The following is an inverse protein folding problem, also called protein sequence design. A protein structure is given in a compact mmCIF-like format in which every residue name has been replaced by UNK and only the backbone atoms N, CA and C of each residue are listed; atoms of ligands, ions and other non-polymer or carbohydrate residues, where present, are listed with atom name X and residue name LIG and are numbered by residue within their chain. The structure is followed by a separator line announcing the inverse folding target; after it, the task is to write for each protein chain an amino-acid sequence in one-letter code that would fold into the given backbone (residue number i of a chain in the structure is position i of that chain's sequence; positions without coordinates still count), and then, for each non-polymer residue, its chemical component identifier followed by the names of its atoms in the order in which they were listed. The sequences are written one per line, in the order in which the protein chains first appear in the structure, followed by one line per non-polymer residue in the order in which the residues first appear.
data_IF_463573550633
#
_entry.id   IF_463573550633
#
_cell.length_a   1.000
_cell.length_b   1.000
_cell.length_c   1.000
_cell.angle_alpha   90.00
_cell.angle_beta   90.00
_cell.angle_gamma   90.00
#
_symmetry.space_group_name_H-M   'P 1'
#
loop_
_entity.id
_entity.type
_entity.pdbx_description
1 polymer ?
#
# COMPACT_ATOMS: atom_id res chain seq x y z
N UNK A 1 -10.01 35.93 -60.58
CA UNK A 1 -8.70 35.46 -59.36
C UNK A 1 -8.91 34.28 -58.48
N UNK A 2 -8.28 33.47 -58.97
CA UNK A 2 -8.04 32.24 -57.51
C UNK A 2 -8.24 32.71 -56.68
N UNK A 3 -8.98 32.23 -55.71
CA UNK A 3 -9.09 32.99 -53.86
C UNK A 3 -7.83 32.06 -53.90
N UNK A 4 -7.00 32.97 -52.88
CA UNK A 4 -5.68 32.00 -52.41
C UNK A 4 -5.83 32.06 -50.67
N UNK A 5 -5.47 30.98 -50.27
CA UNK A 5 -5.75 31.07 -48.60
C UNK A 5 -4.96 31.90 -47.84
N UNK A 6 -5.47 33.09 -47.14
CA UNK A 6 -5.01 34.27 -46.32
C UNK A 6 -4.64 35.32 -47.48
N UNK A 7 -5.51 35.67 -48.41
CA UNK A 7 -5.68 37.07 -48.96
C UNK A 7 -7.10 37.21 -49.17
N UNK A 8 -7.92 35.93 -48.83
CA UNK A 8 -9.17 36.48 -48.94
C UNK A 8 -9.59 36.88 -47.88
N UNK A 9 -10.97 37.72 -47.60
CA UNK A 9 -11.59 38.17 -46.77
C UNK A 9 -12.03 37.17 -45.40
N UNK A 10 -11.47 38.09 -43.83
CA UNK A 10 -11.95 37.20 -42.84
C UNK A 10 -13.33 37.19 -42.38
N UNK A 11 -13.85 36.17 -42.52
CA UNK A 11 -15.53 35.96 -42.51
C UNK A 11 -15.35 34.97 -40.62
N UNK A 12 -15.74 35.10 -39.73
CA UNK A 12 -15.39 34.87 -38.28
C UNK A 12 -17.35 34.23 -38.48
N UNK A 13 -17.47 33.15 -37.05
CA UNK A 13 -18.93 32.57 -36.99
C UNK A 13 -18.75 32.32 -35.34
N UNK A 14 -19.63 32.12 -34.77
CA UNK A 14 -20.11 31.95 -33.84
C UNK A 14 -21.39 30.64 -34.06
N UNK A 15 -20.77 29.26 -33.15
CA UNK A 15 -21.60 28.41 -33.68
C UNK A 15 -21.61 27.30 -32.29
N UNK A 16 -22.24 26.30 -32.44
CA UNK A 16 -22.68 24.62 -31.63
C UNK A 16 -21.94 23.63 -32.43
N UNK A 17 -20.90 23.14 -31.37
CA UNK A 17 -20.80 21.39 -31.84
C UNK A 17 -21.95 20.19 -31.58
N UNK A 18 -22.16 19.91 -33.26
CA UNK A 18 -22.96 19.38 -33.15
C UNK A 18 -22.91 17.22 -33.46
N UNK A 19 -21.73 17.27 -33.77
CA UNK A 19 -21.12 15.88 -33.73
C UNK A 19 -19.54 15.96 -33.94
N UNK A 20 -18.86 15.27 -33.33
CA UNK A 20 -17.48 15.12 -33.20
C UNK A 20 -17.00 13.49 -33.81
N UNK A 21 -17.69 12.56 -34.30
CA UNK A 21 -17.43 11.33 -34.60
C UNK A 21 -16.59 11.53 -35.94
N UNK A 22 -15.42 11.66 -35.70
CA UNK A 22 -14.67 12.22 -37.45
C UNK A 22 -14.18 10.62 -37.76
N UNK A 23 -14.70 10.40 -38.92
CA UNK A 23 -14.70 9.51 -39.37
C UNK A 23 -12.84 9.16 -40.53
N UNK A 24 -11.97 10.31 -40.22
CA UNK A 24 -10.96 10.59 -40.17
C UNK A 24 -10.17 10.31 -38.99
N UNK A 25 -10.73 11.12 -38.17
CA UNK A 25 -9.73 11.01 -36.68
C UNK A 25 -8.90 11.55 -36.34
N UNK A 26 -8.95 13.15 -37.37
CA UNK A 26 -8.48 14.39 -37.12
C UNK A 26 -8.62 15.38 -36.06
N UNK A 27 -9.61 14.73 -35.54
CA UNK A 27 -10.29 15.74 -34.28
C UNK A 27 -11.01 16.33 -34.86
N UNK A 28 -11.85 16.80 -36.24
CA UNK A 28 -12.37 17.62 -36.73
C UNK A 28 -14.13 17.25 -35.99
N UNK A 29 -14.74 18.48 -36.12
CA UNK A 29 -15.98 19.01 -35.14
C UNK A 29 -17.37 19.11 -36.99
N UNK A 30 -18.10 18.88 -36.51
CA UNK A 30 -19.53 19.54 -36.83
C UNK A 30 -20.26 20.57 -36.29
N UNK A 31 -20.04 22.02 -37.26
CA UNK A 31 -20.70 22.85 -36.52
C UNK A 31 -21.75 23.43 -36.92
N UNK A 32 -22.82 23.57 -36.34
CA UNK A 32 -24.30 24.84 -36.78
C UNK A 32 -23.44 26.16 -36.86
N UNK A 33 -23.18 27.05 -37.27
CA UNK A 33 -23.01 28.21 -37.67
C UNK A 33 -24.19 28.98 -37.64
N UNK A 34 -24.12 29.81 -36.28
CA UNK A 34 -24.98 30.92 -35.90
C UNK A 34 -25.34 31.96 -37.28
N UNK A 35 -26.53 32.59 -37.97
CA UNK A 35 -26.70 33.44 -38.99
C UNK A 35 -26.25 33.08 -39.97
N UNK A 36 -25.53 31.60 -39.72
CA UNK A 36 -25.35 30.75 -41.89
C UNK A 36 -26.39 29.69 -42.08
N UNK A 37 -25.95 28.59 -40.74
CA UNK A 37 -27.07 27.74 -40.76
C UNK A 37 -28.57 27.93 -40.15
N UNK A 38 -29.57 27.15 -40.93
CA UNK A 38 -31.15 27.46 -39.66
C UNK A 38 -31.11 26.47 -38.89
N UNK A 39 -31.98 26.87 -37.49
CA UNK A 39 -32.11 26.00 -36.36
C UNK A 39 -32.86 24.67 -36.93
N UNK A 40 -33.60 24.53 -37.48
CA UNK A 40 -34.37 23.41 -38.39
C UNK A 40 -34.05 22.04 -38.97
N UNK A 41 -33.70 21.64 -38.27
CA UNK A 41 -32.84 20.05 -38.53
C UNK A 41 -33.35 19.52 -39.72
N UNK A 42 -34.32 19.45 -40.17
CA UNK A 42 -35.46 19.07 -41.42
C UNK A 42 -35.06 19.40 -42.65
N UNK A 43 -33.86 20.80 -42.23
CA UNK A 43 -33.65 21.23 -43.93
C UNK A 43 -32.41 21.19 -43.74
N UNK A 44 -31.50 20.98 -42.87
CA UNK A 44 -29.98 20.77 -42.71
C UNK A 44 -29.78 20.35 -41.18
N UNK A 45 -29.79 18.88 -41.80
CA UNK A 45 -29.27 17.94 -41.16
C UNK A 45 -27.78 17.52 -40.56
N UNK A 46 -27.79 17.25 -39.23
CA UNK A 46 -26.50 17.16 -38.20
C UNK A 46 -25.53 16.62 -38.87
N UNK A 47 -25.53 15.65 -39.95
CA UNK A 47 -24.69 14.68 -40.60
C UNK A 47 -24.47 15.46 -42.04
N UNK A 48 -24.94 16.49 -42.40
CA UNK A 48 -25.16 17.36 -43.75
C UNK A 48 -24.02 18.63 -43.53
N UNK A 49 -24.03 19.06 -42.21
CA UNK A 49 -22.73 20.13 -41.85
C UNK A 49 -21.27 19.67 -42.40
N UNK A 50 -20.67 20.88 -43.06
CA UNK A 50 -19.36 20.45 -43.43
C UNK A 50 -18.64 20.54 -41.30
N UNK A 51 -17.25 19.60 -42.23
CA UNK A 51 -16.17 19.17 -40.76
C UNK A 51 -15.72 20.86 -40.98
N UNK A 52 -15.44 20.83 -39.39
CA UNK A 52 -14.75 21.55 -39.34
C UNK A 52 -13.60 21.49 -38.61
N UNK A 53 -12.02 22.39 -39.04
CA UNK A 53 -11.07 21.69 -38.20
C UNK A 53 -10.47 22.34 -37.07
N UNK A 54 -10.39 21.36 -35.95
CA UNK A 54 -9.96 22.37 -34.81
C UNK A 54 -8.65 22.99 -34.54
N UNK A 55 -8.65 24.73 -34.45
CA UNK A 55 -7.11 24.90 -34.31
C UNK A 55 -6.57 24.63 -33.04
N UNK A 56 -4.97 23.74 -33.15
CA UNK A 56 -4.66 23.07 -32.12
C UNK A 56 -3.80 24.49 -31.17
N UNK A 57 -3.71 24.92 -29.75
CA UNK A 57 -2.88 25.62 -29.60
C UNK A 57 -1.29 25.78 -29.84
N UNK A 58 -0.56 26.51 -29.33
CA UNK A 58 1.11 26.24 -29.93
C UNK A 58 1.84 25.93 -28.95
N UNK A 59 1.22 24.76 -28.57
CA UNK A 59 2.04 23.46 -27.31
C UNK A 59 1.89 22.87 -27.64
N UNK A 60 0.81 22.31 -28.60
CA UNK A 60 0.39 20.48 -29.86
C UNK A 60 0.62 21.57 -30.74
N UNK A 61 1.86 20.59 -31.01
CA UNK A 61 2.61 20.67 -32.14
C UNK A 61 1.84 19.88 -33.51
N UNK A 62 0.85 19.34 -33.30
CA UNK A 62 -0.24 18.70 -34.37
C UNK A 62 0.77 17.87 -35.54
N UNK A 63 1.93 16.82 -34.68
CA UNK A 63 2.45 16.67 -35.84
C UNK A 63 3.08 15.09 -34.94
N UNK A 64 3.09 13.80 -36.03
CA UNK A 64 3.45 12.68 -35.33
C UNK A 64 3.04 11.91 -34.07
N UNK A 65 1.99 12.27 -33.51
CA UNK A 65 1.33 11.99 -32.15
C UNK A 65 1.82 13.04 -31.22
N UNK A 66 2.61 14.13 -31.56
CA UNK A 66 3.19 15.08 -30.06
C UNK A 66 2.21 15.74 -29.77
N UNK A 67 1.71 15.93 -28.80
CA UNK A 67 0.66 17.27 -28.48
C UNK A 67 -0.43 16.90 -27.40
N UNK A 68 -1.64 17.64 -27.49
CA UNK A 68 -2.66 17.29 -27.03
C UNK A 68 -3.65 16.76 -27.57
N UNK A 69 -3.70 15.59 -28.15
CA UNK A 69 -4.77 14.90 -29.01
C UNK A 69 -5.55 13.86 -28.72
N UNK A 70 -7.08 13.67 -28.96
CA UNK A 70 -7.42 14.21 -30.10
C UNK A 70 -7.62 15.67 -29.63
N UNK A 71 -8.48 17.19 -29.98
CA UNK A 71 -8.50 18.68 -29.35
C UNK A 71 -10.20 17.94 -27.66
N UNK A 72 -10.04 18.38 -27.03
CA UNK A 72 -11.18 18.03 -26.25
C UNK A 72 -12.06 19.36 -26.54
N UNK A 73 -13.52 18.53 -27.37
CA UNK A 73 -14.51 19.53 -27.36
C UNK A 73 -15.66 18.14 -27.66
N UNK A 74 -17.14 18.41 -27.16
CA UNK A 74 -18.49 17.84 -26.82
C UNK A 74 -19.38 18.47 -27.21
N UNK A 75 -20.15 17.91 -28.07
CA UNK A 75 -21.77 18.30 -28.44
C UNK A 75 -21.71 19.00 -27.38
N UNK A 76 -22.85 20.16 -27.86
CA UNK A 76 -23.40 21.27 -27.43
C UNK A 76 -22.25 22.36 -26.93
N UNK A 77 -21.09 21.86 -27.55
CA UNK A 77 -20.17 23.18 -27.22
C UNK A 77 -20.22 24.45 -27.53
N UNK A 78 -19.99 25.92 -27.34
CA UNK A 78 -20.05 26.93 -27.84
C UNK A 78 -18.78 27.13 -28.49
N UNK A 79 -18.55 27.72 -29.70
CA UNK A 79 -17.09 28.04 -30.37
C UNK A 79 -17.32 29.06 -31.62
N UNK A 80 -16.03 29.60 -31.48
CA UNK A 80 -16.04 30.60 -32.08
C UNK A 80 -14.92 30.48 -33.26
N UNK A 81 -14.97 30.56 -34.43
CA UNK A 81 -14.82 30.38 -35.49
C UNK A 81 -14.32 30.89 -36.95
N UNK A 82 -14.12 30.42 -37.85
CA UNK A 82 -13.46 31.38 -39.50
C UNK A 82 -13.85 30.57 -40.08
N UNK A 83 -14.13 30.66 -41.71
CA UNK A 83 -13.69 30.13 -42.75
C UNK A 83 -12.81 30.73 -43.37
N UNK A 84 -11.88 29.08 -43.89
CA UNK A 84 -10.71 30.01 -44.86
C UNK A 84 -11.20 30.03 -46.14
N UNK A 85 -12.29 29.81 -46.52
CA UNK A 85 -13.03 30.08 -47.73
C UNK A 85 -14.25 31.36 -47.90
N UNK A 86 -13.57 32.55 -47.77
CA UNK A 86 -14.41 33.72 -47.21
C UNK A 86 -15.65 33.95 -48.64
N UNK A 87 -15.72 33.39 -49.65
CA UNK A 87 -16.75 33.30 -50.78
C UNK A 87 -17.92 32.24 -50.78
N UNK A 88 -17.10 31.24 -50.54
CA UNK A 88 -17.99 29.43 -50.54
C UNK A 88 -18.55 29.45 -49.02
N UNK A 89 -17.71 29.72 -48.09
CA UNK A 89 -18.33 29.15 -46.45
C UNK A 89 -17.65 27.62 -46.25
N UNK A 90 -17.50 26.63 -47.08
CA UNK A 90 -17.49 25.25 -46.81
C UNK A 90 -16.53 25.22 -45.75
N UNK A 91 -15.07 25.67 -45.66
CA UNK A 91 -14.16 25.24 -44.86
C UNK A 91 -13.96 25.99 -43.91
N UNK A 92 -14.95 25.32 -42.72
CA UNK A 92 -14.87 26.36 -41.06
C UNK A 92 -13.39 25.71 -40.53
N UNK A 93 -13.11 26.61 -39.51
CA UNK A 93 -11.97 26.61 -38.53
C UNK A 93 -12.43 26.74 -37.38
N UNK A 94 -12.26 25.85 -36.49
CA UNK A 94 -12.57 26.31 -34.94
C UNK A 94 -11.29 27.08 -34.11
N UNK A 95 -11.51 27.89 -33.97
CA UNK A 95 -10.16 28.67 -32.98
C UNK A 95 -10.36 28.45 -31.53
N UNK A 96 -11.59 28.14 -30.55
CA UNK A 96 -11.59 27.71 -29.68
C UNK A 96 -13.04 28.03 -29.21
N UNK A 97 -13.66 28.20 -27.80
CA UNK A 97 -14.55 27.28 -27.25
C UNK A 97 -14.69 28.40 -26.57
N UNK A 98 -15.93 28.92 -26.33
CA UNK A 98 -16.71 29.99 -25.35
C UNK A 98 -17.52 29.81 -23.93
N UNK A 99 -17.16 29.75 -22.91
CA UNK A 99 -17.67 29.53 -21.37
C UNK A 99 -19.41 30.15 -21.74
N UNK A 100 -20.60 29.69 -21.17
CA UNK A 100 -21.68 29.93 -20.79
C UNK A 100 -21.94 29.66 -19.68
N UNK A 101 -23.30 30.46 -19.50
CA UNK A 101 -23.94 30.03 -17.90
C UNK A 101 -25.35 29.65 -18.49
N UNK A 102 -25.85 28.21 -18.32
CA UNK A 102 -26.87 27.33 -19.03
C UNK A 102 -28.38 28.21 -18.16
N UNK A 103 -29.55 28.90 -18.90
CA UNK A 103 -30.48 29.08 -18.57
C UNK A 103 -31.70 28.58 -18.84
N UNK A 104 -31.61 27.57 -19.61
CA UNK A 104 -32.28 26.81 -20.98
C UNK A 104 -32.14 25.29 -21.04
N UNK A 105 -33.09 24.61 -20.50
CA UNK A 105 -32.93 23.13 -20.93
C UNK A 105 -32.64 22.58 -22.39
N UNK A 106 -31.58 21.85 -23.01
CA UNK A 106 -31.15 21.45 -23.94
C UNK A 106 -32.72 20.98 -24.96
N UNK A 107 -32.73 21.07 -26.23
CA UNK A 107 -34.01 20.48 -27.08
C UNK A 107 -33.26 20.00 -28.10
N UNK A 108 -33.15 18.84 -28.11
CA UNK A 108 -32.61 17.62 -28.85
C UNK A 108 -33.13 17.50 -30.37
N UNK A 109 -34.67 18.61 -30.10
CA UNK A 109 -35.27 18.45 -31.72
C UNK A 109 -34.27 19.56 -32.68
N UNK A 110 -34.14 20.20 -32.23
CA UNK A 110 -33.71 21.22 -32.61
C UNK A 110 -32.06 21.24 -32.79
N UNK A 111 -31.40 22.54 -33.91
CA UNK A 111 -30.09 22.31 -34.31
C UNK A 111 -29.62 23.72 -33.03
N UNK A 112 -28.32 23.59 -32.84
CA UNK A 112 -27.48 24.41 -31.41
C UNK A 112 -27.66 24.08 -30.72
N UNK A 113 -27.64 23.02 -30.45
CA UNK A 113 -28.28 21.64 -28.99
C UNK A 113 -27.60 20.74 -29.51
N UNK A 114 -27.00 19.96 -28.22
CA UNK A 114 -26.05 18.71 -28.08
C UNK A 114 -27.05 17.47 -28.89
N UNK A 115 -27.12 16.98 -29.86
CA UNK A 115 -28.05 16.13 -30.38
C UNK A 115 -28.47 15.01 -29.70
N UNK A 116 -27.50 14.15 -28.77
CA UNK A 116 -27.56 13.12 -27.92
C UNK A 116 -28.15 13.32 -26.85
N UNK A 117 -28.20 14.72 -26.66
CA UNK A 117 -29.03 15.23 -25.00
C UNK A 117 -28.04 14.73 -23.88
N UNK A 118 -26.27 14.83 -23.98
CA UNK A 118 -25.95 14.65 -22.69
C UNK A 118 -25.89 16.03 -22.19
N UNK A 119 -25.18 17.28 -22.77
CA UNK A 119 -24.93 18.94 -22.59
C UNK A 119 -25.99 19.32 -22.43
N UNK A 120 -26.37 20.67 -21.75
CA UNK A 120 -25.20 20.68 -20.85
C UNK A 120 -26.08 19.62 -19.56
N UNK A 121 -24.77 19.49 -18.41
CA UNK A 121 -25.69 18.63 -17.40
C UNK A 121 -26.04 18.84 -16.45
N UNK A 122 -26.49 20.39 -15.96
CA UNK A 122 -26.72 21.25 -14.79
C UNK A 122 -27.31 22.23 -15.49
N UNK A 123 -27.98 23.18 -14.80
CA UNK A 123 -29.18 24.70 -15.47
C UNK A 123 -29.40 25.43 -14.32
N UNK A 124 -28.99 26.57 -14.55
CA UNK A 124 -29.17 27.69 -13.86
C UNK A 124 -27.56 27.86 -13.04
N UNK A 125 -25.99 26.76 -13.42
CA UNK A 125 -24.96 27.33 -13.01
C UNK A 125 -24.30 27.73 -14.28
N UNK A 126 -22.88 28.19 -14.21
CA UNK A 126 -22.08 28.18 -15.05
C UNK A 126 -21.04 27.06 -15.60
N UNK A 127 -20.61 27.33 -16.88
CA UNK A 127 -20.09 25.85 -17.16
C UNK A 127 -18.64 25.94 -16.98
N UNK A 128 -18.12 26.75 -15.72
CA UNK A 128 -17.36 26.51 -15.39
C UNK A 128 -16.97 25.12 -14.27
N UNK A 129 -16.19 24.72 -13.90
CA UNK A 129 -16.71 23.54 -13.10
C UNK A 129 -16.67 23.70 -11.50
N UNK A 130 -17.25 23.43 -10.68
CA UNK A 130 -17.39 23.41 -9.77
C UNK A 130 -16.06 23.54 -8.64
N UNK A 131 -15.59 22.32 -8.86
CA UNK A 131 -14.13 22.70 -7.88
C UNK A 131 -13.40 24.11 -8.16
N UNK A 132 -13.48 24.69 -9.40
CA UNK A 132 -12.88 25.74 -9.92
C UNK A 132 -13.47 27.23 -8.83
N UNK A 133 -14.98 27.04 -8.60
CA UNK A 133 -15.39 28.12 -8.33
C UNK A 133 -16.08 28.36 -6.89
N UNK A 134 -15.44 27.29 -6.00
CA UNK A 134 -15.56 27.78 -4.47
C UNK A 134 -16.50 26.69 -3.76
N UNK A 135 -16.84 27.64 -2.70
CA UNK A 135 -17.72 26.54 -1.68
C UNK A 135 -18.73 25.58 -2.31
N UNK A 136 -19.18 25.51 -3.60
CA UNK A 136 -19.65 24.44 -4.21
C UNK A 136 -18.98 23.68 -4.57
N UNK A 137 -17.71 23.46 -4.69
CA UNK A 137 -16.84 22.53 -4.97
C UNK A 137 -17.22 20.71 -3.80
N UNK A 138 -17.70 21.15 -2.67
CA UNK A 138 -18.41 20.38 -1.65
C UNK A 138 -18.82 19.39 -2.28
N UNK A 139 -19.77 19.77 -3.74
CA UNK A 139 -20.87 18.64 -4.08
C UNK A 139 -20.36 18.29 -4.85
N UNK A 140 -19.12 18.20 -5.52
CA UNK A 140 -18.81 17.56 -6.83
C UNK A 140 -18.56 16.16 -6.16
N UNK A 141 -18.89 15.26 -7.33
CA UNK A 141 -18.73 13.79 -6.78
C UNK A 141 -17.11 13.26 -6.64
N UNK A 142 -15.92 13.96 -7.33
CA UNK A 142 -14.55 13.70 -7.00
C UNK A 142 -14.44 14.04 -5.17
N UNK A 143 -15.20 15.07 -4.56
CA UNK A 143 -14.90 15.21 -3.77
C UNK A 143 -15.85 14.47 -2.16
N UNK A 144 -17.31 13.86 -2.89
CA UNK A 144 -18.13 13.45 -2.07
C UNK A 144 -17.28 11.60 -1.86
N UNK A 145 -16.55 11.42 -3.48
CA UNK A 145 -16.52 10.35 -3.47
C UNK A 145 -14.58 10.01 -2.15
N UNK A 146 -14.24 11.05 -1.94
CA UNK A 146 -12.53 11.18 -0.49
C UNK A 146 -13.58 11.19 0.08
N UNK A 147 -14.66 11.94 0.68
CA UNK A 147 -15.18 12.27 1.85
C UNK A 147 -15.96 10.43 2.60
N UNK A 148 -16.63 10.05 0.83
CA UNK A 148 -17.21 8.77 1.73
C UNK A 148 -16.27 7.51 1.98
N UNK A 149 -15.38 7.56 0.98
CA UNK A 149 -14.50 6.76 1.39
C UNK A 149 -13.14 6.86 2.19
N UNK A 150 -13.21 7.44 3.18
CA UNK A 150 -12.17 8.04 4.16
C UNK A 150 -12.25 7.18 5.40
N UNK A 151 -10.99 6.77 5.60
CA UNK A 151 -10.87 6.11 6.76
C UNK A 151 -10.58 6.81 7.86
N UNK A 152 -11.56 6.73 9.10
CA UNK A 152 -12.04 7.56 10.30
C UNK A 152 -12.44 7.55 11.27
N UNK A 153 -12.54 7.72 12.23
CA UNK A 153 -13.23 7.38 13.61
C UNK A 153 -14.46 7.62 13.77
N UNK A 154 -15.67 6.94 13.96
CA UNK A 154 -16.77 6.99 14.28
C UNK A 154 -16.98 7.21 15.59
N UNK A 155 -18.10 8.23 16.18
CA UNK A 155 -18.27 8.50 17.31
C UNK A 155 -19.28 7.63 17.93
N UNK A 156 -19.21 6.72 17.41
CA UNK A 156 -19.88 5.29 18.42
C UNK A 156 -18.70 4.74 19.47
N UNK A 157 -18.61 5.41 20.86
CA UNK A 157 -17.74 4.61 22.31
C UNK A 157 -18.43 3.19 22.02
N UNK A 158 -18.36 2.38 21.73
CA UNK A 158 -18.19 1.28 22.28
C UNK A 158 -16.78 1.07 22.77
N UNK A 159 -17.20 0.27 24.54
CA UNK A 159 -16.31 0.24 25.40
C UNK A 159 -16.05 -1.53 25.21
N UNK A 160 -14.46 -1.50 25.00
CA UNK A 160 -13.51 -2.65 25.40
C UNK A 160 -14.18 -3.73 24.41
N UNK A 161 -13.20 -4.38 23.11
CA UNK A 161 -12.99 -5.28 22.67
C UNK A 161 -14.23 -6.18 21.81
N UNK A 162 -15.27 -5.35 21.62
CA UNK A 162 -16.36 -5.78 20.38
C UNK A 162 -15.41 -5.11 18.62
N UNK A 163 -15.12 -5.74 18.29
CA UNK A 163 -14.79 -5.58 16.79
C UNK A 163 -16.32 -4.58 16.06
N UNK A 164 -16.07 -3.10 16.83
CA UNK A 164 -16.89 -1.66 15.98
C UNK A 164 -16.46 -1.83 14.64
N UNK A 165 -17.31 -2.60 13.93
CA UNK A 165 -17.33 -2.85 12.24
C UNK A 165 -17.33 -1.35 11.38
N UNK A 166 -17.57 -0.11 12.31
CA UNK A 166 -17.88 1.12 12.10
C UNK A 166 -16.84 2.28 12.21
N UNK A 167 -16.18 1.85 12.96
CA UNK A 167 -14.39 2.93 13.21
C UNK A 167 -13.85 2.87 12.07
N UNK A 168 -13.38 3.38 10.65
CA UNK A 168 -12.69 3.45 9.78
C UNK A 168 -11.42 4.03 9.49
N UNK A 169 -11.49 4.35 11.03
CA UNK A 169 -9.65 4.53 11.42
C UNK A 169 -9.20 3.28 11.60
N UNK A 170 -7.42 3.12 11.29
CA UNK A 170 -7.15 2.03 11.04
C UNK A 170 -5.96 1.80 12.59
N UNK A 171 -5.48 0.55 13.45
CA UNK A 171 -5.09 0.31 14.31
C UNK A 171 -3.68 0.41 14.55
N UNK A 172 -2.90 0.80 14.91
CA UNK A 172 -1.51 0.00 15.33
C UNK A 172 -1.21 -1.03 16.30
N UNK A 173 0.31 -1.28 16.10
CA UNK A 173 0.38 -2.29 16.39
C UNK A 173 0.46 -2.40 18.57
N UNK A 174 0.72 -3.05 19.19
CA UNK A 174 1.04 -2.89 20.60
C UNK A 174 1.84 -3.71 21.14
N UNK A 175 2.42 -3.40 22.36
CA UNK A 175 3.88 -3.79 22.86
C UNK A 175 2.85 -5.61 23.69
N UNK A 176 3.15 -6.52 24.39
CA UNK A 176 3.12 -7.47 24.87
C UNK A 176 3.22 -7.14 26.59
N UNK A 177 2.35 -7.66 27.43
CA UNK A 177 2.50 -7.66 28.79
C UNK A 177 3.11 -9.30 29.31
N UNK A 178 4.28 -8.96 29.42
CA UNK A 178 5.32 -10.07 30.07
C UNK A 178 5.23 -9.93 31.72
N UNK A 179 4.00 -10.15 32.40
CA UNK A 179 3.96 -9.75 33.91
C UNK A 179 4.71 -10.87 34.47
N UNK A 180 5.06 -11.97 33.91
CA UNK A 180 5.39 -13.43 34.64
C UNK A 180 7.21 -13.30 34.68
N UNK A 181 7.58 -12.50 33.69
CA UNK A 181 9.52 -12.90 33.47
C UNK A 181 9.72 -11.26 33.20
N UNK A 182 8.91 -10.37 32.82
CA UNK A 182 9.61 -8.78 32.53
C UNK A 182 9.33 -8.43 33.85
N UNK A 183 10.40 -7.10 34.19
CA UNK A 183 10.01 -5.91 35.42
C UNK A 183 9.86 -4.95 34.56
N UNK A 184 9.71 -4.70 33.06
CA UNK A 184 9.36 -3.19 33.04
C UNK A 184 7.78 -3.49 31.98
N UNK A 185 8.12 -4.72 31.19
CA UNK A 185 7.06 -4.82 30.57
C UNK A 185 5.57 -5.55 31.15
N UNK A 186 4.84 -5.16 32.33
CA UNK A 186 4.02 -6.12 33.14
C UNK A 186 2.64 -5.33 32.81
N UNK A 187 2.16 -4.32 31.85
CA UNK A 187 0.51 -4.20 31.65
C UNK A 187 0.36 -4.29 30.51
N UNK A 188 -1.06 -4.17 29.91
CA UNK A 188 -1.14 -4.34 28.57
C UNK A 188 -0.88 -2.60 27.82
N UNK A 189 -0.37 -2.79 26.58
CA UNK A 189 -0.13 -1.58 26.02
C UNK A 189 -1.38 -1.04 25.00
N UNK A 190 -1.81 0.46 25.42
CA UNK A 190 -3.17 0.76 25.34
C UNK A 190 -3.26 0.84 23.23
N UNK A 191 -3.74 0.59 22.61
CA UNK A 191 -3.98 0.56 21.31
C UNK A 191 -4.29 1.73 20.58
N UNK A 192 -3.67 2.64 19.88
CA UNK A 192 -3.75 4.02 19.07
C UNK A 192 -4.48 3.25 17.69
N UNK A 193 -5.46 4.37 17.11
CA UNK A 193 -5.92 4.52 15.73
C UNK A 193 -5.26 5.59 15.32
N UNK A 194 -4.65 5.46 13.96
CA UNK A 194 -4.53 7.03 13.05
C UNK A 194 -5.81 7.17 11.88
N UNK A 195 -5.89 7.93 11.67
CA UNK A 195 -6.81 8.86 10.49
C UNK A 195 -6.39 9.19 9.18
N UNK A 196 -7.08 8.57 8.18
CA UNK A 196 -6.80 9.48 7.00
C UNK A 196 -7.26 10.84 6.94
N UNK A 197 -5.98 11.76 6.67
CA UNK A 197 -6.59 13.50 6.70
C UNK A 197 -7.87 13.57 6.26
N UNK A 198 -8.69 14.53 6.38
CA UNK A 198 -9.61 15.25 5.76
C UNK A 198 -9.11 15.58 4.00
N UNK A 199 -10.46 15.17 2.82
CA UNK A 199 -10.30 15.93 1.57
C UNK A 199 -9.34 17.29 1.79
N UNK A 200 -8.77 17.88 0.90
CA UNK A 200 -8.03 19.54 0.45
C UNK A 200 -7.80 19.66 1.65
N UNK A 201 -7.25 19.09 3.17
CA UNK A 201 -6.99 19.60 4.54
C UNK A 201 -8.46 20.26 4.87
N UNK A 202 -9.57 19.56 4.72
CA UNK A 202 -10.87 20.46 5.12
C UNK A 202 -11.03 21.83 4.60
N UNK A 203 -9.85 22.06 3.94
CA UNK A 203 -10.37 23.73 2.89
C UNK A 203 -11.23 23.44 1.65
N UNK A 204 -11.91 24.91 1.15
CA UNK A 204 -12.84 24.45 -0.02
C UNK A 204 -11.61 25.66 -0.63
N UNK A 205 -11.71 25.12 -2.05
CA UNK A 205 -11.27 26.06 -3.38
C UNK A 205 -11.86 28.03 -3.61
N UNK A 206 -11.16 28.66 -3.94
CA UNK A 206 -11.43 30.16 -4.11
C UNK A 206 -11.00 30.44 -5.47
N UNK A 207 -12.69 31.08 -5.93
CA UNK A 207 -12.33 31.58 -7.48
C UNK A 207 -11.22 32.77 -7.16
N UNK A 208 -10.51 33.17 -8.61
CA UNK A 208 -10.46 32.18 -9.93
C UNK A 208 -8.95 31.31 -9.66
N UNK A 209 -8.47 31.14 -8.21
CA UNK A 209 -7.33 30.60 -7.97
C UNK A 209 -7.16 28.76 -7.75
N UNK A 210 -8.47 28.20 -8.05
CA UNK A 210 -8.39 26.62 -8.48
C UNK A 210 -8.16 26.55 -9.65
N UNK A 211 -7.16 25.50 -10.49
CA UNK A 211 -6.46 25.51 -11.58
C UNK A 211 -7.65 23.89 -12.05
N UNK A 212 -9.23 23.26 -12.35
CA UNK A 212 -9.37 22.27 -12.17
C UNK A 212 -9.59 21.71 -13.62
N UNK A 213 -8.98 20.44 -14.30
CA UNK A 213 -8.89 19.92 -16.06
C UNK A 213 -10.01 18.68 -15.40
N UNK A 214 -11.48 18.63 -15.45
CA UNK A 214 -12.29 17.64 -15.70
C UNK A 214 -12.11 16.53 -17.02
N UNK A 215 -11.61 15.53 -16.71
CA UNK A 215 -12.54 14.54 -18.31
C UNK A 215 -13.83 14.40 -18.60
N UNK A 216 -14.59 14.11 -19.24
CA UNK A 216 -16.00 14.00 -20.02
C UNK A 216 -16.42 12.83 -18.87
N UNK A 217 -15.86 12.41 -18.26
CA UNK A 217 -16.20 10.97 -17.36
C UNK A 217 -16.09 11.32 -16.12
N UNK A 218 -15.50 12.50 -15.77
CA UNK A 218 -14.55 12.68 -14.54
C UNK A 218 -13.25 12.17 -13.64
N UNK A 219 -12.65 12.15 -14.30
CA UNK A 219 -10.76 12.06 -14.05
C UNK A 219 -10.63 13.78 -13.78
N UNK A 220 -9.83 14.23 -12.64
CA UNK A 220 -9.91 15.15 -11.80
C UNK A 220 -8.04 15.30 -11.76
N UNK A 221 -7.99 16.60 -12.24
CA UNK A 221 -6.44 17.01 -11.71
C UNK A 221 -6.89 18.72 -11.41
N UNK A 222 -6.34 18.67 -9.91
CA UNK A 222 -6.70 20.14 -9.52
C UNK A 222 -5.30 20.73 -9.37
N UNK A 223 -4.85 21.99 -9.71
CA UNK A 223 -3.69 23.20 -9.21
C UNK A 223 -4.39 23.89 -8.69
N UNK A 224 -3.85 24.16 -7.28
CA UNK A 224 -5.63 25.35 -6.17
C UNK A 224 -4.07 26.40 -5.61
N UNK A 225 -4.26 27.22 -6.15
CA UNK A 225 -3.31 28.42 -5.51
C UNK A 225 -4.51 29.39 -4.83
N UNK A 226 -5.23 29.03 -3.66
CA UNK A 226 -5.85 29.50 -3.07
C UNK A 226 -5.27 30.18 -2.01
N UNK A 227 -4.79 30.96 -1.78
CA UNK A 227 -4.06 31.51 -0.37
C UNK A 227 -4.20 31.02 0.94
N UNK A 228 -3.23 29.82 1.62
CA UNK A 228 -3.47 29.49 2.89
C UNK A 228 -4.05 27.79 2.53
N UNK A 229 -4.18 27.51 1.52
CA UNK A 229 -5.27 26.40 0.79
C UNK A 229 -4.74 25.50 -0.48
N UNK A 230 -3.00 26.06 -0.36
CA UNK A 230 -2.21 25.40 -1.79
C UNK A 230 -2.57 23.81 -1.89
N UNK A 231 -2.88 23.51 -3.05
CA UNK A 231 -2.89 21.91 -3.13
C UNK A 231 -2.79 21.26 -4.70
N UNK A 232 -2.11 20.00 -4.47
CA UNK A 232 -2.65 19.22 -5.65
C UNK A 232 -3.50 18.20 -5.86
N UNK A 233 -4.53 17.90 -6.78
CA UNK A 233 -4.68 16.48 -6.58
C UNK A 233 -5.00 15.82 -7.86
N UNK A 234 -4.86 15.12 -8.29
CA UNK A 234 -4.73 13.82 -9.39
C UNK A 234 -5.82 12.79 -9.09
N UNK A 235 -6.93 12.58 -9.54
CA UNK A 235 -7.67 11.65 -8.84
C UNK A 235 -8.45 10.91 -10.03
N UNK A 236 -8.72 9.73 -10.14
CA UNK A 236 -9.26 8.74 -11.37
C UNK A 236 -10.68 8.73 -10.59
N UNK A 237 -11.70 8.44 -11.35
CA UNK A 237 -13.19 8.76 -11.34
C UNK A 237 -13.50 7.73 -10.42
N UNK A 238 -12.91 6.46 -9.91
CA UNK A 238 -13.69 5.65 -8.97
C UNK A 238 -12.69 5.25 -8.00
N UNK A 239 -12.52 6.74 -7.42
CA UNK A 239 -11.86 7.45 -5.83
C UNK A 239 -10.17 6.81 -5.53
N UNK A 240 -10.00 6.50 -6.37
CA UNK A 240 -8.18 6.43 -6.44
C UNK A 240 -7.38 7.58 -6.57
N UNK A 241 -6.59 8.41 -5.93
CA UNK A 241 -6.14 9.14 -5.85
C UNK A 241 -4.35 9.70 -5.28
N UNK A 242 -3.98 10.85 -5.56
CA UNK A 242 -3.00 11.48 -4.92
C UNK A 242 -3.09 12.79 -4.78
N UNK A 243 -2.86 12.86 -3.50
CA UNK A 243 -3.30 14.63 -3.10
C UNK A 243 -1.90 15.12 -2.08
N UNK A 244 -1.58 15.98 -2.67
CA UNK A 244 -0.76 17.50 -1.43
C UNK A 244 -1.56 18.36 -0.67
N UNK A 245 -1.21 18.19 0.47
CA UNK A 245 -1.63 19.24 1.30
C UNK A 245 -1.22 20.21 1.40
N UNK A 246 -1.68 21.67 1.92
CA UNK A 246 -0.65 22.96 2.19
C UNK A 246 0.50 22.51 3.13
N UNK A 247 0.32 22.26 4.05
CA UNK A 247 1.80 21.46 4.70
C UNK A 247 2.68 20.69 4.52
N UNK A 248 2.22 20.86 2.95
CA UNK A 248 3.39 18.89 2.55
C UNK A 248 2.75 17.75 2.40
N UNK A 249 1.61 17.46 3.36
CA UNK A 249 1.36 16.44 3.98
C UNK A 249 0.51 15.78 2.32
N UNK A 250 1.08 14.64 2.16
CA UNK A 250 0.51 13.33 0.86
C UNK A 250 -0.16 12.22 0.89
N UNK A 251 -1.09 12.36 0.23
CA UNK A 251 -2.06 10.90 0.64
C UNK A 251 -2.08 10.61 -0.88
N UNK A 252 -1.97 9.14 -0.87
CA UNK A 252 -1.74 8.01 -1.84
C UNK A 252 -2.77 7.05 -1.28
N UNK A 253 -3.96 7.17 -2.00
CA UNK A 253 -5.49 6.30 -2.04
C UNK A 253 -5.66 5.42 -3.71
N UNK A 254 -5.46 4.43 -3.02
CA UNK A 254 -5.62 2.84 -3.88
C UNK A 254 -6.65 2.17 -3.55
N UNK A 255 -7.77 2.07 -4.46
CA UNK A 255 -9.06 1.47 -4.25
C UNK A 255 -9.36 -0.32 -4.49
N UNK A 256 -8.40 -0.26 -4.97
CA UNK A 256 -8.25 -1.67 -5.48
C UNK A 256 -6.81 -2.34 -5.27
N UNK A 257 -6.00 -3.15 -6.26
CA UNK A 257 -4.63 -3.39 -6.46
C UNK A 257 -3.60 -2.59 -6.58
N UNK A 258 -2.60 -2.48 -5.89
CA UNK A 258 -1.30 -1.62 -6.26
C UNK A 258 -0.35 -2.77 -6.16
N UNK A 259 0.22 -2.12 -7.21
CA UNK A 259 1.26 -2.62 -7.51
C UNK A 259 2.92 -1.37 -7.27
N UNK A 260 4.05 -1.78 -6.86
CA UNK A 260 4.69 -1.24 -6.77
C UNK A 260 5.98 -1.86 -7.08
N UNK A 261 6.37 -1.61 -8.69
CA UNK A 261 7.41 -2.56 -8.95
C UNK A 261 8.59 -1.41 -9.79
N UNK A 262 9.79 -1.60 -8.60
CA UNK A 262 11.71 -0.88 -9.19
C UNK A 262 12.15 -2.24 -9.65
N UNK A 263 12.78 -1.80 -11.10
CA UNK A 263 13.11 -2.53 -11.23
C UNK A 263 15.29 -2.39 -10.95
N UNK A 264 15.07 -1.26 -10.54
CA UNK A 264 16.74 -0.70 -10.07
C UNK A 264 16.25 -1.05 -8.15
N UNK A 265 17.30 0.00 -7.65
CA UNK A 265 17.38 0.22 -6.15
C UNK A 265 16.24 0.99 -5.51
N UNK A 266 16.08 0.72 -4.26
CA UNK A 266 15.00 1.59 -3.68
C UNK A 266 15.87 2.11 -2.41
N UNK A 267 15.87 3.05 -2.26
CA UNK A 267 16.24 4.08 -0.88
C UNK A 267 14.93 4.47 -0.17
N UNK A 268 14.98 4.20 0.88
CA UNK A 268 13.39 5.19 1.51
C UNK A 268 14.48 5.58 3.22
N UNK A 269 13.98 6.73 2.81
CA UNK A 269 14.53 7.53 4.35
C UNK A 269 12.95 8.05 5.05
N UNK A 270 13.06 7.23 6.03
CA UNK A 270 11.85 8.22 6.82
C UNK A 270 12.40 8.78 8.17
N UNK A 271 11.76 9.81 8.77
CA UNK A 271 12.26 10.47 9.84
C UNK A 271 11.51 10.09 10.99
N UNK A 272 10.00 10.23 10.55
CA UNK A 272 9.26 10.15 11.74
C UNK A 272 8.90 8.41 11.85
N UNK A 273 7.93 8.24 12.48
CA UNK A 273 7.57 6.91 13.16
C UNK A 273 6.82 6.05 11.88
N UNK A 274 6.78 5.15 11.55
CA UNK A 274 6.40 3.93 10.41
C UNK A 274 5.39 3.15 11.12
N UNK A 275 4.07 3.63 10.79
CA UNK A 275 3.03 2.97 11.44
C UNK A 275 2.53 1.65 9.99
N UNK A 276 2.82 0.79 9.99
CA UNK A 276 2.37 -0.57 8.83
C UNK A 276 1.19 -1.63 9.26
N UNK A 277 0.59 -1.42 8.95
CA UNK A 277 -1.14 -2.29 9.16
C UNK A 277 -1.65 -3.06 8.01
N UNK A 278 -1.36 -4.22 8.20
CA UNK A 278 -2.23 -5.27 7.24
C UNK A 278 -3.00 -6.48 7.79
N UNK A 279 -4.62 -5.91 7.17
CA UNK A 279 -5.96 -6.70 7.82
C UNK A 279 -5.11 -8.22 6.92
N UNK A 280 -4.86 -8.49 6.26
CA UNK A 280 -4.66 -9.77 5.15
C UNK A 280 -3.29 -10.69 5.82
N UNK A 281 -2.91 -11.17 4.85
CA UNK A 281 -1.75 -12.10 5.10
C UNK A 281 -0.30 -11.43 4.77
N UNK A 282 0.74 -11.00 5.29
CA UNK A 282 2.13 -10.39 4.81
C UNK A 282 3.16 -11.15 4.25
N UNK A 283 3.67 -10.90 3.68
CA UNK A 283 4.96 -12.48 3.11
C UNK A 283 6.12 -11.36 2.77
N UNK A 284 7.09 -11.78 3.44
CA UNK A 284 8.50 -10.86 2.63
C UNK A 284 9.49 -11.98 2.25
N UNK A 285 9.64 -11.84 1.20
CA UNK A 285 10.86 -12.86 0.72
C UNK A 285 11.87 -12.15 0.07
N UNK A 286 12.80 -12.23 1.03
CA UNK A 286 14.44 -11.35 1.04
C UNK A 286 14.87 -12.54 0.21
N UNK A 287 15.20 -12.72 -1.35
CA UNK A 287 16.52 -13.65 -1.72
C UNK A 287 18.32 -13.51 -1.74
N UNK A 288 18.59 -12.44 -1.03
CA UNK A 288 19.77 -11.47 -0.74
C UNK A 288 19.24 -11.75 1.24
N UNK A 289 20.74 -10.87 1.74
CA UNK A 289 20.99 -11.43 2.97
C UNK A 289 19.50 -10.27 3.75
N UNK A 290 18.84 -10.77 5.34
CA UNK A 290 18.05 -9.71 5.61
C UNK A 290 18.72 -9.03 6.95
N UNK A 291 19.22 -7.81 7.10
CA UNK A 291 20.67 -7.24 7.66
C UNK A 291 19.19 -6.29 8.54
N UNK A 292 18.45 -6.85 9.85
CA UNK A 292 17.96 -5.47 10.99
C UNK A 292 18.85 -5.07 12.26
N UNK A 293 19.29 -4.02 11.85
CA UNK A 293 19.71 -3.24 12.99
C UNK A 293 18.68 -2.42 13.78
N UNK A 294 18.37 -2.57 15.87
CA UNK A 294 17.74 -1.76 15.97
C UNK A 294 18.28 -1.20 17.44
N UNK A 295 18.42 -0.35 17.26
CA UNK A 295 19.08 0.79 18.45
C UNK A 295 18.33 0.69 19.79
N UNK A 296 16.70 0.87 19.47
CA UNK A 296 16.56 0.82 20.28
C UNK A 296 15.44 -1.04 21.02
N UNK A 297 14.46 -0.91 21.50
CA UNK A 297 13.67 -2.15 21.50
C UNK A 297 13.39 -2.88 20.94
N UNK A 298 13.78 -4.15 20.50
CA UNK A 298 13.00 -5.01 19.19
C UNK A 298 11.93 -5.85 20.09
N UNK A 299 10.58 -5.95 19.52
CA UNK A 299 9.60 -6.42 20.57
C UNK A 299 8.30 -7.04 19.33
N UNK A 300 8.09 -8.56 19.96
CA UNK A 300 6.92 -9.32 19.33
C UNK A 300 6.26 -9.58 20.04
N UNK A 301 5.06 -9.51 19.72
CA UNK A 301 3.87 -9.88 20.46
C UNK A 301 2.92 -11.07 19.40
N UNK A 302 2.96 -12.14 19.48
CA UNK A 302 2.64 -12.94 18.39
C UNK A 302 1.21 -13.93 19.12
N UNK A 303 0.10 -13.54 18.86
CA UNK A 303 -1.21 -13.97 19.57
C UNK A 303 -1.25 -15.35 19.27
N UNK A 304 -0.84 -15.95 18.06
CA UNK A 304 -0.82 -17.10 17.68
C UNK A 304 0.47 -18.52 17.97
N UNK A 305 1.02 -19.17 17.02
CA UNK A 305 2.19 -19.64 17.15
C UNK A 305 3.06 -18.69 15.93
N UNK A 306 4.81 -18.69 16.55
CA UNK A 306 5.85 -18.70 16.34
C UNK A 306 6.54 -19.84 15.82
N UNK A 307 6.38 -20.07 14.49
CA UNK A 307 7.26 -21.22 13.41
C UNK A 307 8.73 -20.27 13.17
N UNK A 308 9.86 -21.03 13.30
CA UNK A 308 10.94 -20.69 13.09
C UNK A 308 11.68 -21.78 12.66
N UNK A 309 12.27 -22.22 11.33
CA UNK A 309 13.53 -22.95 10.60
C UNK A 309 14.56 -22.30 10.18
N UNK A 310 15.32 -22.49 11.21
CA UNK A 310 17.22 -21.88 10.28
C UNK A 310 17.54 -23.58 9.77
N UNK A 311 18.32 -22.85 8.27
CA UNK A 311 18.68 -23.76 7.60
C UNK A 311 17.66 -24.67 6.93
N UNK A 312 17.04 -24.12 6.26
CA UNK A 312 15.78 -25.01 5.53
C UNK A 312 16.66 -25.76 4.12
N UNK A 313 17.74 -25.35 3.46
CA UNK A 313 18.44 -25.73 2.70
C UNK A 313 18.63 -27.51 3.31
N UNK A 314 18.34 -27.98 4.56
CA UNK A 314 19.07 -29.07 4.74
C UNK A 314 20.65 -29.60 4.70
N UNK A 315 20.68 -30.29 5.56
CA UNK A 315 21.94 -30.92 5.94
C UNK A 315 22.60 -32.18 4.51
N UNK A 316 22.10 -32.31 4.14
CA UNK A 316 22.37 -33.50 3.12
C UNK A 316 22.42 -32.48 1.97
N UNK A 317 23.26 -32.88 0.41
CA UNK A 317 23.66 -32.52 -0.53
C UNK A 317 22.80 -33.55 -1.63
N UNK A 318 22.60 -33.57 -2.61
CA UNK A 318 21.89 -34.63 -3.70
C UNK A 318 22.54 -34.66 -4.83
N UNK A 319 23.35 -35.27 -5.85
CA UNK A 319 24.22 -35.51 -6.55
C UNK A 319 23.05 -36.00 -7.37
N UNK A 320 22.95 -35.50 -9.20
CA UNK A 320 22.80 -36.57 -10.10
C UNK A 320 23.69 -37.85 -10.64
N UNK A 321 23.16 -38.68 -11.78
CA UNK A 321 23.89 -39.68 -11.81
C UNK A 321 25.19 -39.20 -12.55
N UNK A 322 25.19 -38.09 -12.33
CA UNK A 322 26.38 -37.73 -13.36
C UNK A 322 27.24 -37.36 -12.24
N UNK A 323 27.11 -37.10 -10.87
CA UNK A 323 27.80 -37.02 -9.57
C UNK A 323 27.89 -35.24 -9.95
N UNK A 324 26.93 -34.62 -10.89
CA UNK A 324 26.92 -32.84 -9.88
C UNK A 324 25.78 -32.54 -9.04
N UNK A 325 26.11 -32.01 -8.10
CA UNK A 325 25.60 -31.71 -7.11
C UNK A 325 23.82 -30.69 -7.83
N UNK A 326 23.02 -31.50 -7.39
CA UNK A 326 21.48 -30.69 -7.66
C UNK A 326 20.80 -30.20 -6.45
N UNK A 327 21.10 -30.15 -5.73
CA UNK A 327 21.23 -29.29 -4.33
C UNK A 327 22.02 -29.22 -3.38
N UNK A 328 22.39 -27.62 -3.01
CA UNK A 328 23.47 -27.38 -2.49
C UNK A 328 22.79 -27.94 -0.68
N UNK A 329 23.57 -28.62 0.11
CA UNK A 329 24.17 -28.81 1.77
C UNK A 329 24.02 -28.32 2.14
N UNK A 330 23.81 -27.17 3.24
CA UNK A 330 23.93 -26.98 4.18
C UNK A 330 23.60 -26.34 4.90
N UNK A 331 23.38 -27.23 6.27
CA UNK A 331 22.38 -26.32 7.42
C UNK A 331 23.10 -25.22 7.86
N UNK A 332 22.13 -24.62 8.72
CA UNK A 332 21.97 -23.03 9.18
C UNK A 332 22.36 -22.41 10.62
N UNK A 333 22.96 -22.05 11.32
CA UNK A 333 23.26 -21.72 12.56
C UNK A 333 22.25 -20.99 12.83
N UNK A 334 21.90 -20.81 14.23
CA UNK A 334 21.67 -19.79 15.19
C UNK A 334 22.33 -19.85 16.45
N UNK A 335 22.68 -18.47 16.57
CA UNK A 335 23.90 -18.23 17.71
C UNK A 335 23.20 -17.29 18.22
N UNK A 336 23.24 -16.69 19.40
CA UNK A 336 23.12 -15.92 20.55
C UNK A 336 24.07 -15.55 21.21
N UNK A 337 24.27 -14.24 21.18
CA UNK A 337 25.54 -13.37 22.85
C UNK A 337 24.03 -12.50 23.36
N UNK A 338 23.97 -12.77 24.53
CA UNK A 338 23.24 -12.20 25.75
C UNK A 338 23.81 -11.62 26.97
N UNK A 339 24.25 -10.41 26.76
CA UNK A 339 25.11 -9.57 27.63
C UNK A 339 24.62 -8.90 28.97
N UNK A 340 22.94 -9.15 28.91
CA UNK A 340 22.47 -9.15 29.99
C UNK A 340 21.45 -10.80 30.51
N UNK A 341 19.93 -10.48 30.99
CA UNK A 341 19.43 -11.62 31.55
C UNK A 341 18.63 -12.47 30.34
N UNK A 342 18.57 -13.85 30.50
CA UNK A 342 17.68 -14.54 29.39
C UNK A 342 16.71 -14.81 30.67
N UNK A 343 15.41 -14.86 30.26
CA UNK A 343 14.61 -15.69 31.35
C UNK A 343 13.48 -16.05 30.21
N UNK A 344 12.54 -17.01 30.80
CA UNK A 344 12.01 -17.97 30.06
C UNK A 344 10.92 -18.47 31.00
N UNK A 345 9.53 -18.34 30.69
CA UNK A 345 8.51 -18.60 31.17
C UNK A 345 7.38 -19.80 30.54
N UNK A 346 7.36 -20.92 30.19
CA UNK A 346 6.27 -22.07 29.66
C UNK A 346 5.60 -22.82 30.34
N UNK A 347 4.35 -22.09 30.31
CA UNK A 347 2.74 -23.08 30.95
C UNK A 347 2.88 -24.93 30.87
N UNK A 348 3.00 -25.21 29.80
CA UNK A 348 3.20 -26.19 29.41
C UNK A 348 4.55 -27.20 29.33
N UNK A 349 4.79 -27.62 28.23
CA UNK A 349 5.75 -28.10 28.28
C UNK A 349 7.25 -27.93 27.68
N UNK A 350 8.60 -28.16 27.50
CA UNK A 350 9.32 -27.96 26.82
C UNK A 350 9.95 -29.29 25.96
N UNK A 351 10.00 -29.30 24.91
CA UNK A 351 11.00 -30.50 24.29
C UNK A 351 12.18 -30.03 23.37
N UNK A 352 13.07 -30.68 23.80
CA UNK A 352 14.03 -30.51 23.01
C UNK A 352 15.18 -31.84 22.62
N UNK A 353 15.59 -31.52 21.59
CA UNK A 353 16.77 -32.91 21.17
C UNK A 353 17.86 -32.58 20.12
N UNK A 354 19.19 -33.02 20.07
CA UNK A 354 20.19 -32.78 20.04
C UNK A 354 21.01 -33.20 19.54
N UNK A 355 22.04 -33.41 18.67
CA UNK A 355 22.70 -34.67 18.10
C UNK A 355 22.08 -35.48 16.39
N UNK A 356 21.23 -35.34 16.40
CA UNK A 356 20.16 -36.21 15.17
C UNK A 356 21.17 -35.58 13.86
N UNK A 357 21.61 -35.18 13.78
CA UNK A 357 22.32 -35.19 12.37
C UNK A 357 23.31 -36.27 12.01
N UNK A 358 23.57 -36.77 11.05
CA UNK A 358 24.55 -37.91 10.61
C UNK A 358 25.43 -37.79 10.56
N UNK A 359 26.14 -36.76 10.64
CA UNK A 359 27.90 -36.29 10.62
C UNK A 359 28.32 -34.92 11.63
N UNK A 360 29.44 -34.50 12.26
CA UNK A 360 29.47 -33.64 12.89
C UNK A 360 29.44 -33.85 14.11
N UNK A 361 29.70 -32.71 15.40
CA UNK A 361 29.82 -32.75 16.49
C UNK A 361 28.42 -32.86 17.17
N UNK A 362 27.81 -33.55 17.81
CA UNK A 362 26.57 -33.92 18.55
C UNK A 362 26.72 -33.63 19.88
N UNK A 363 27.45 -33.14 20.51
CA UNK A 363 27.70 -32.63 21.74
C UNK A 363 26.61 -31.39 22.13
N UNK A 364 26.46 -31.49 23.58
CA UNK A 364 25.90 -30.73 24.47
C UNK A 364 26.59 -30.13 25.55
N UNK A 365 27.36 -29.12 26.05
CA UNK A 365 28.02 -27.86 26.81
C UNK A 365 27.19 -26.93 27.67
N UNK A 366 27.30 -26.95 28.62
CA UNK A 366 26.54 -26.46 29.62
C UNK A 366 27.38 -25.93 30.64
N UNK A 367 28.19 -24.50 30.99
CA UNK A 367 29.11 -24.05 31.51
C UNK A 367 28.27 -23.10 32.45
N UNK A 368 28.27 -22.93 33.58
CA UNK A 368 27.58 -21.98 34.35
C UNK A 368 28.85 -21.53 35.64
N UNK A 369 28.70 -20.16 35.57
CA UNK A 369 30.25 -19.60 36.13
C UNK A 369 29.51 -19.74 37.59
N UNK A 370 28.25 -19.33 38.06
CA UNK A 370 27.14 -19.28 39.30
C UNK A 370 27.01 -20.58 39.42
N UNK A 371 25.76 -20.16 40.39
CA UNK A 371 24.37 -21.08 40.94
C UNK A 371 24.26 -21.52 40.27
N UNK A 372 23.26 -23.24 40.04
CA UNK A 372 22.87 -23.91 39.57
C UNK A 372 21.75 -24.39 40.58
N UNK A 373 20.61 -23.87 40.85
CA UNK A 373 19.21 -24.29 41.12
C UNK A 373 18.16 -25.12 40.50
N UNK A 374 17.84 -26.35 40.78
CA UNK A 374 16.56 -27.37 40.39
C UNK A 374 15.88 -27.81 41.05
N UNK A 375 14.57 -26.98 41.08
CA UNK A 375 13.66 -27.39 41.68
C UNK A 375 12.38 -28.46 40.71
N UNK A 376 11.96 -29.83 41.13
CA UNK A 376 11.50 -30.92 40.25
C UNK A 376 10.19 -31.12 41.33
N UNK A 377 9.39 -30.54 40.91
CA UNK A 377 8.35 -31.08 41.95
C UNK A 377 8.08 -32.58 41.35
N UNK A 378 8.28 -33.33 39.99
CA UNK A 378 7.82 -34.74 39.39
C UNK A 378 9.56 -35.48 39.86
N UNK A 379 9.40 -36.17 38.95
CA UNK A 379 10.20 -37.08 38.65
C UNK A 379 11.94 -36.77 37.88
N UNK A 380 12.86 -36.31 38.27
CA UNK A 380 14.45 -36.23 37.38
C UNK A 380 15.00 -37.57 37.13
N UNK A 381 14.79 -38.15 35.68
CA UNK A 381 15.40 -39.14 35.62
C UNK A 381 17.02 -38.72 34.48
N UNK A 382 17.73 -39.71 34.35
CA UNK A 382 19.09 -39.38 33.80
C UNK A 382 19.45 -40.62 33.49
N UNK A 383 19.54 -40.94 32.70
CA UNK A 383 20.21 -42.33 31.56
C UNK A 383 21.19 -41.93 30.17
N UNK A 384 22.20 -42.87 30.29
CA UNK A 384 23.20 -42.42 29.88
C UNK A 384 23.60 -43.83 29.32
N UNK A 385 23.54 -44.53 28.01
CA UNK A 385 23.49 -45.89 27.05
C UNK A 385 24.91 -46.14 27.25
N UNK A 386 25.93 -45.36 27.24
CA UNK A 386 27.11 -45.89 26.68
C UNK A 386 28.39 -44.72 26.88
N UNK A 387 29.23 -45.23 27.23
CA UNK A 387 29.94 -44.40 28.24
C UNK A 387 29.61 -44.39 29.92
N UNK A 388 31.05 -43.31 30.53
CA UNK A 388 30.81 -43.32 31.74
C UNK A 388 29.91 -41.74 32.17
N UNK A 389 29.08 -41.88 33.41
CA UNK A 389 28.36 -40.40 34.14
C UNK A 389 29.20 -40.13 35.31
N UNK A 390 29.70 -39.13 35.00
CA UNK A 390 30.52 -38.44 36.06
C UNK A 390 29.93 -37.09 37.18
N UNK A 391 30.20 -37.83 38.35
CA UNK A 391 29.35 -36.23 39.42
C UNK A 391 30.34 -36.26 40.28
N UNK A 392 31.03 -34.70 40.13
CA UNK A 392 32.72 -34.49 40.56
C UNK A 392 32.19 -33.07 41.61
N UNK A 393 32.63 -33.32 42.25
CA UNK A 393 32.76 -31.97 43.33
C UNK A 393 34.12 -31.87 44.09
N UNK A 394 34.29 -30.34 43.19
CA UNK A 394 35.80 -30.47 43.31
C UNK A 394 36.29 -29.72 44.57
N UNK A 395 34.86 -28.76 45.38
CA UNK A 395 34.98 -28.15 46.61
C UNK A 395 33.76 -28.25 48.03
N UNK A 396 33.69 -28.63 48.62
CA UNK A 396 32.44 -28.70 49.91
C UNK A 396 31.96 -30.07 49.79
N UNK A 397 30.52 -30.30 49.70
CA UNK A 397 29.99 -31.76 50.27
C UNK A 397 29.14 -31.98 49.13
N UNK A 398 28.92 -33.05 48.77
CA UNK A 398 27.85 -34.08 48.17
C UNK A 398 26.82 -34.60 49.12
N UNK A 399 25.88 -33.66 49.37
CA UNK A 399 24.77 -34.05 50.22
C UNK A 399 23.68 -34.73 49.33
N UNK A 400 23.16 -35.77 49.46
CA UNK A 400 22.13 -36.70 49.26
C UNK A 400 20.68 -36.83 50.06
N UNK A 401 19.78 -36.45 50.62
CA UNK A 401 18.79 -36.96 51.04
C UNK A 401 17.86 -37.10 50.73
N UNK A 402 16.98 -38.05 50.99
CA UNK A 402 15.97 -38.88 50.58
C UNK A 402 15.62 -39.32 51.65
N UNK A 403 14.35 -38.90 51.54
CA UNK A 403 13.05 -39.89 52.47
C UNK A 403 12.36 -41.37 52.45
N UNK A 404 12.52 -41.90 50.86
CA UNK A 404 12.39 -43.28 50.72
C UNK A 404 13.98 -43.70 50.94
N UNK A 405 13.77 -44.86 49.85
CA UNK A 405 15.37 -45.80 49.84
C UNK A 405 16.14 -45.07 48.77
N UNK A 406 17.68 -45.20 49.16
CA UNK A 406 18.54 -44.99 48.29
C UNK A 406 19.17 -46.19 47.86
N UNK A 407 19.54 -46.29 46.62
CA UNK A 407 19.29 -47.63 45.93
C UNK A 407 20.22 -47.57 44.97
N UNK A 408 21.87 -48.11 45.30
CA UNK A 408 22.79 -48.44 44.27
C UNK A 408 23.00 -49.65 43.62
N UNK A 409 23.09 -50.12 42.43
CA UNK A 409 22.92 -51.62 42.16
C UNK A 409 24.13 -51.36 40.45
N UNK A 410 24.71 -52.55 40.70
CA UNK A 410 25.99 -52.86 39.96
C UNK A 410 25.14 -53.86 39.09
N UNK A 411 25.37 -54.01 37.79
CA UNK A 411 24.62 -55.52 36.97
C UNK A 411 26.07 -55.42 36.18
N UNK A 412 26.64 -56.68 35.56
CA UNK A 412 27.91 -57.23 35.19
C UNK A 412 27.14 -58.08 33.88
N UNK A 413 27.81 -57.23 32.59
CA UNK A 413 26.68 -58.31 31.53
C UNK A 413 27.72 -59.49 31.16
N UNK A 414 28.75 -59.32 31.54
CA UNK A 414 29.76 -60.57 30.98
C UNK A 414 31.22 -61.26 31.67
N UNK A 415 32.18 -62.25 31.12
CA UNK A 415 32.89 -62.54 31.90
C UNK A 415 34.22 -62.00 32.11
N UNK A 416 33.80 -61.68 33.19
CA UNK A 416 34.83 -60.25 34.18
C UNK A 416 34.87 -60.71 35.83
N UNK A 417 36.02 -59.63 36.42
CA UNK A 417 35.73 -59.97 37.86
C UNK A 417 34.72 -58.53 37.72
N UNK A 418 33.88 -58.78 38.97
CA UNK A 418 32.65 -58.57 39.51
C UNK A 418 32.89 -57.03 40.08
N UNK A 419 32.19 -56.20 39.75
CA UNK A 419 31.58 -54.61 39.77
C UNK A 419 32.66 -54.64 41.11
N UNK A 420 32.78 -53.84 41.91
CA UNK A 420 33.86 -53.64 42.88
C UNK A 420 33.09 -51.79 43.44
N UNK A 421 32.59 -51.53 44.85
CA UNK A 421 32.60 -50.35 45.18
C UNK A 421 33.99 -49.84 45.77
N UNK A 422 34.66 -48.97 44.51
CA UNK A 422 35.96 -48.42 45.05
C UNK A 422 35.72 -47.34 45.85
N UNK A 423 36.54 -47.51 46.80
CA UNK A 423 36.73 -45.99 47.62
C UNK A 423 38.07 -45.71 47.60
N UNK A 424 38.53 -44.09 47.58
CA UNK A 424 39.55 -43.60 47.76
C UNK A 424 39.72 -42.86 48.64
N UNK A 425 40.46 -43.02 50.06
CA UNK A 425 40.38 -41.37 50.83
C UNK A 425 39.33 -42.17 52.34
N UNK A 426 39.63 -41.75 53.25
CA UNK A 426 38.96 -42.05 54.39
C UNK A 426 37.72 -41.68 55.01
N UNK A 427 36.12 -42.59 55.08
CA UNK A 427 35.08 -42.07 55.29
C UNK A 427 34.81 -42.19 56.64
N UNK A 428 34.25 -41.19 57.37
CA UNK A 428 33.54 -41.26 58.78
C UNK A 428 31.77 -41.30 58.33
N UNK A 429 31.39 -42.69 58.72
CA UNK A 429 30.10 -42.51 59.55
C UNK A 429 29.95 -41.61 60.35
N UNK A 430 28.89 -40.94 60.18
CA UNK A 430 28.53 -40.23 62.04
C UNK A 430 26.77 -40.73 62.30
#
# INVERSE_FOLDING_TARGET
MSDFMGKDGFVWFVGVVEDRDDPERLGRVRVRCLGYHTENKTLIETEDLPWATVMAPTDTPSMNGLGHTPPFIVEGSWVLGFFRDSSELQQPIVLGTLPGFNTKERDVTKGFNDPNGVYPKTIGDSDVNFLATGAVAIMHPSRIKREELRLKKFFLDTPEGGESLDGTSVPTATKPNLKTVSDTLKTDDTRVNWEEPEPGAGSIPRYPYNHTHESEIGHVHEIDDTPGAERLLKQHITGTFEEMHPDGSKVTKVVKDNYEIVLGESNIYIVGDVNLTTKGTMKHLVQGDYILEVKGDYTQKIHKNHYMKVGARGLEKEFDSEGKEIREGGGGNREEEIVGSHAISIANAVNYTTGTAPTGPKEVRHVIGGNVTKILSGTDTKQVNGGNSFLQVNAGDMVRSVVGNLIMSTTNPGIGPAPDFRQQGQITIA
#
